data_IF_629276439856
#
_entry.id   IF_629276439856
#
_cell.length_a   1.000
_cell.length_b   1.000
_cell.length_c   1.000
_cell.angle_alpha   90.00
_cell.angle_beta   90.00
_cell.angle_gamma   90.00
#
_symmetry.space_group_name_H-M   'P 1'
#
loop_
_entity.id
_entity.type
_entity.pdbx_description
1 polymer ?
#
# COMPACT_ATOMS: atom_id res chain seq x y z
N UNK A 1 -27.02 -6.73 11.92
CA UNK A 1 -26.40 -7.54 13.33
C UNK A 1 -24.93 -7.95 13.02
N UNK A 2 -24.31 -7.42 14.02
CA UNK A 2 -22.78 -8.01 14.40
C UNK A 2 -22.33 -9.57 14.00
N UNK A 3 -22.03 -10.03 13.59
CA UNK A 3 -21.68 -11.72 13.39
C UNK A 3 -20.71 -12.03 14.87
N UNK A 4 -21.20 -13.59 15.03
CA UNK A 4 -20.46 -14.04 16.22
C UNK A 4 -19.06 -13.92 16.31
N UNK A 5 -18.62 -13.75 17.68
CA UNK A 5 -17.24 -13.68 18.16
C UNK A 5 -16.81 -12.40 17.39
N UNK A 6 -17.38 -11.31 17.06
CA UNK A 6 -16.89 -10.11 16.86
C UNK A 6 -17.71 -8.47 17.62
N UNK A 7 -16.12 -8.10 18.30
CA UNK A 7 -16.94 -6.75 18.98
C UNK A 7 -16.11 -5.88 18.66
N UNK A 8 -17.02 -4.68 18.37
CA UNK A 8 -16.87 -2.91 17.72
C UNK A 8 -16.82 -2.41 19.13
N UNK A 9 -15.37 -2.14 19.34
CA UNK A 9 -14.96 -1.16 21.23
C UNK A 9 -14.96 0.08 20.98
N UNK A 10 -15.24 0.94 19.83
CA UNK A 10 -15.36 2.12 19.44
C UNK A 10 -16.89 2.78 19.46
N UNK A 11 -17.18 3.66 19.31
CA UNK A 11 -18.58 4.60 18.71
C UNK A 11 -18.52 4.49 17.19
N UNK A 12 -19.99 3.75 17.10
CA UNK A 12 -20.28 3.81 15.59
C UNK A 12 -20.94 5.29 15.13
N UNK A 13 -20.35 6.08 14.20
CA UNK A 13 -20.77 7.40 13.79
C UNK A 13 -21.67 7.17 13.00
N UNK A 14 -21.87 8.82 12.57
CA UNK A 14 -22.49 8.33 11.44
C UNK A 14 -22.36 8.13 10.38
N UNK A 15 -23.68 6.88 9.23
CA UNK A 15 -23.38 6.17 7.95
C UNK A 15 -22.40 5.44 8.40
N UNK A 16 -21.44 5.06 9.63
CA UNK A 16 -20.61 3.99 9.78
C UNK A 16 -21.06 2.69 9.37
N UNK A 17 -22.89 2.28 9.53
CA UNK A 17 -23.05 1.46 9.42
C UNK A 17 -23.58 0.89 7.63
N UNK A 18 -22.67 1.90 7.07
CA UNK A 18 -22.69 1.47 5.54
C UNK A 18 -21.20 0.73 5.08
N UNK A 19 -20.33 1.02 5.86
CA UNK A 19 -18.85 0.52 5.84
C UNK A 19 -18.69 -0.58 6.68
N UNK A 20 -19.13 -1.03 8.15
CA UNK A 20 -19.27 -1.43 9.16
C UNK A 20 -20.17 -2.62 8.92
N UNK A 21 -20.97 -2.90 7.49
CA UNK A 21 -22.11 -4.31 7.19
C UNK A 21 -21.38 -5.37 7.53
N UNK A 22 -22.05 -6.22 8.12
CA UNK A 22 -22.47 -8.25 8.69
C UNK A 22 -21.20 -8.42 7.60
N UNK A 23 -21.65 -8.26 5.84
CA UNK A 23 -20.66 -8.49 5.04
C UNK A 23 -18.95 -8.61 5.28
N UNK A 24 -19.22 -7.00 5.64
CA UNK A 24 -17.35 -6.51 5.80
C UNK A 24 -16.91 -7.37 7.20
N UNK A 25 -17.82 -7.47 7.72
CA UNK A 25 -17.31 -8.00 9.33
C UNK A 25 -17.06 -9.52 9.27
N UNK A 26 -17.78 -9.96 8.42
CA UNK A 26 -17.57 -11.72 8.11
C UNK A 26 -16.08 -11.25 7.18
N UNK A 27 -15.99 -10.84 6.35
CA UNK A 27 -14.67 -10.87 5.32
C UNK A 27 -13.67 -10.62 6.20
N UNK A 28 -13.86 -9.76 7.57
CA UNK A 28 -12.40 -9.48 8.17
C UNK A 28 -12.34 -10.37 8.96
N UNK A 29 -13.68 -11.34 9.78
CA UNK A 29 -13.33 -12.22 10.48
C UNK A 29 -12.79 -13.76 9.96
N UNK A 30 -12.97 -13.79 8.59
CA UNK A 30 -12.80 -14.94 8.14
C UNK A 30 -10.98 -14.62 7.88
N UNK A 31 -10.93 -13.67 7.17
CA UNK A 31 -9.39 -13.03 7.53
C UNK A 31 -8.75 -12.97 8.18
N UNK A 32 -9.05 -13.00 9.46
CA UNK A 32 -7.92 -13.00 10.60
C UNK A 32 -8.23 -14.08 11.13
N UNK A 33 -9.23 -15.30 10.82
CA UNK A 33 -9.07 -16.40 11.51
C UNK A 33 -8.45 -17.64 10.51
N UNK A 34 -8.13 -17.33 9.28
CA UNK A 34 -7.07 -17.75 8.30
C UNK A 34 -5.80 -17.31 8.49
N UNK A 35 -5.43 -16.28 8.72
CA UNK A 35 -4.23 -15.48 8.11
C UNK A 35 -3.29 -14.97 9.65
N UNK A 36 -4.23 -14.54 10.28
CA UNK A 36 -3.83 -14.12 11.78
C UNK A 36 -2.79 -14.74 12.23
N UNK A 37 -2.68 -15.86 12.48
CA UNK A 37 -1.64 -16.74 12.81
C UNK A 37 -0.33 -16.55 12.05
N UNK A 38 -0.38 -16.79 10.86
CA UNK A 38 0.50 -16.72 9.69
C UNK A 38 0.99 -15.23 9.98
N UNK A 39 0.02 -14.20 10.04
CA UNK A 39 0.97 -13.20 10.24
C UNK A 39 1.83 -12.66 11.50
N UNK A 40 1.54 -13.08 12.42
CA UNK A 40 2.06 -12.97 13.49
C UNK A 40 3.51 -13.78 13.68
N UNK A 41 2.98 -14.95 13.08
CA UNK A 41 4.56 -15.76 12.89
C UNK A 41 5.69 -15.23 12.11
N UNK A 42 5.19 -14.71 10.65
CA UNK A 42 5.79 -13.77 9.80
C UNK A 42 6.77 -12.79 10.61
N UNK A 43 5.92 -11.45 11.52
CA UNK A 43 6.45 -10.69 12.40
C UNK A 43 7.41 -11.17 13.46
N UNK A 44 7.15 -11.72 13.85
CA UNK A 44 8.17 -13.13 14.86
C UNK A 44 9.84 -12.97 13.75
N UNK A 45 8.95 -13.45 12.84
CA UNK A 45 10.80 -13.46 11.87
C UNK A 45 11.77 -13.21 11.34
N UNK A 46 10.86 -11.62 11.44
CA UNK A 46 11.43 -10.15 11.07
C UNK A 46 12.32 -9.63 12.39
N UNK A 47 11.80 -10.41 13.57
CA UNK A 47 12.55 -10.51 14.52
C UNK A 47 13.87 -11.07 14.56
N UNK A 48 13.55 -12.12 14.36
CA UNK A 48 14.81 -13.23 14.32
C UNK A 48 15.74 -12.52 13.16
N UNK A 49 15.18 -12.42 11.96
CA UNK A 49 16.68 -12.02 10.97
C UNK A 49 16.95 -10.52 11.68
N UNK A 50 16.89 -9.53 12.38
CA UNK A 50 17.07 -8.82 12.93
C UNK A 50 18.26 -9.40 14.29
N UNK A 51 18.00 -10.11 14.80
CA UNK A 51 19.05 -10.66 15.45
C UNK A 51 19.66 -11.07 14.41
N UNK A 52 19.98 -12.33 14.17
CA UNK A 52 20.62 -12.31 13.52
C UNK A 52 21.20 -11.30 12.44
N UNK A 53 21.18 -10.30 11.67
CA UNK A 53 22.30 -9.42 11.30
C UNK A 53 22.97 -8.82 12.75
N UNK A 54 22.07 -8.75 13.97
CA UNK A 54 23.15 -7.90 15.05
C UNK A 54 24.31 -9.05 15.24
N UNK A 55 24.10 -10.09 15.13
CA UNK A 55 25.11 -11.34 14.98
C UNK A 55 26.27 -11.44 13.97
N UNK A 56 26.39 -10.42 13.26
CA UNK A 56 27.30 -10.76 12.13
C UNK A 56 26.88 -11.12 10.87
N UNK A 57 25.47 -11.44 11.05
CA UNK A 57 25.09 -11.70 9.54
C UNK A 57 24.75 -10.54 8.53
N UNK A 58 24.40 -11.08 7.12
CA UNK A 58 24.12 -9.77 6.07
C UNK A 58 22.82 -10.68 5.58
N UNK A 59 22.03 -9.39 4.25
CA UNK A 59 21.57 -9.66 3.46
C UNK A 59 22.21 -10.43 2.15
N UNK A 60 21.47 -11.32 1.50
CA UNK A 60 21.87 -11.66 0.32
C UNK A 60 20.83 -12.42 -0.84
N UNK A 61 20.27 -13.05 -1.95
CA UNK A 61 19.90 -13.12 -2.93
C UNK A 61 19.45 -14.66 -2.24
N UNK A 62 18.15 -15.27 -1.88
CA UNK A 62 18.19 -16.35 -1.19
C UNK A 62 18.73 -17.58 -1.97
N UNK A 63 19.28 -18.20 -2.22
CA UNK A 63 19.76 -19.66 -3.01
C UNK A 63 18.51 -20.73 -3.18
N UNK A 64 17.24 -20.97 -1.99
CA UNK A 64 16.31 -21.65 -2.18
C UNK A 64 15.45 -21.21 -3.27
N UNK A 65 15.25 -19.79 -3.20
CA UNK A 65 14.37 -19.31 -4.37
C UNK A 65 15.20 -18.98 -6.21
N UNK A 66 16.38 -19.63 -6.06
CA UNK A 66 17.05 -19.53 -7.31
C UNK A 66 16.52 -19.75 -8.55
N UNK A 67 15.65 -20.78 -8.43
CA UNK A 67 14.50 -21.43 -9.85
C UNK A 67 13.86 -20.11 -10.25
N UNK A 68 13.15 -19.44 -9.04
CA UNK A 68 12.49 -18.36 -9.44
C UNK A 68 13.25 -17.30 -10.28
N UNK A 69 14.35 -16.80 -9.72
CA UNK A 69 14.87 -15.87 -10.40
C UNK A 69 15.36 -16.41 -12.18
N UNK A 70 16.16 -17.43 -12.16
CA UNK A 70 16.11 -18.15 -13.34
C UNK A 70 15.56 -17.91 -14.72
N UNK A 71 14.33 -19.03 -14.07
CA UNK A 71 12.53 -18.99 -15.01
C UNK A 71 12.65 -17.78 -15.85
N UNK A 72 13.14 -18.19 -16.97
CA UNK A 72 12.44 -16.66 -18.01
C UNK A 72 11.32 -16.92 -18.31
N UNK A 73 10.70 -18.09 -18.48
CA UNK A 73 9.05 -18.25 -18.86
C UNK A 73 8.10 -17.77 -17.29
N UNK A 74 7.92 -17.29 -16.92
CA UNK A 74 6.79 -16.45 -16.12
C UNK A 74 7.10 -15.03 -16.20
N UNK A 75 5.52 -14.43 -15.75
CA UNK A 75 5.67 -12.85 -15.94
C UNK A 75 4.56 -12.73 -15.16
N UNK A 76 4.58 -11.63 -14.57
CA UNK A 76 3.00 -11.39 -13.96
C UNK A 76 1.79 -10.81 -14.90
N UNK A 77 0.81 -11.32 -14.20
CA UNK A 77 -0.60 -10.21 -15.02
C UNK A 77 -0.44 -9.02 -15.76
N UNK A 78 -0.95 -8.58 -17.10
CA UNK A 78 -0.80 -7.72 -18.05
C UNK A 78 -1.31 -6.52 -17.03
N UNK A 79 -0.99 -5.51 -17.43
CA UNK A 79 -1.38 -4.11 -16.13
C UNK A 79 -3.06 -4.12 -16.70
N UNK A 80 -3.94 -4.07 -15.54
CA UNK A 80 -5.11 -3.79 -15.38
C UNK A 80 -5.99 -2.48 -15.97
N UNK A 81 -7.08 -2.23 -16.47
CA UNK A 81 -7.60 -0.95 -17.09
C UNK A 81 -7.57 -0.07 -15.74
N UNK A 82 -7.47 1.25 -16.28
CA UNK A 82 -6.83 2.45 -15.13
C UNK A 82 -5.30 2.45 -15.20
N UNK A 83 -4.89 1.27 -14.88
CA UNK A 83 -3.50 0.77 -14.19
C UNK A 83 -1.96 0.79 -15.53
N UNK A 84 -3.03 0.82 -16.73
CA UNK A 84 -1.88 1.15 -17.94
C UNK A 84 -0.91 1.94 -18.03
N UNK A 85 -1.32 3.60 -17.69
CA UNK A 85 -0.58 4.58 -17.88
C UNK A 85 -0.83 5.00 -16.57
N UNK A 86 0.70 5.14 -15.29
CA UNK A 86 0.80 5.68 -14.20
C UNK A 86 2.03 6.19 -14.34
N UNK A 87 2.00 6.85 -15.43
CA UNK A 87 3.25 8.18 -15.41
C UNK A 87 3.23 9.24 -14.52
N UNK A 88 2.07 9.48 -13.55
CA UNK A 88 2.49 10.29 -12.58
C UNK A 88 0.85 10.16 -11.75
N UNK A 89 1.71 9.70 -10.31
CA UNK A 89 0.71 9.29 -9.45
C UNK A 89 0.95 10.17 -7.86
N UNK A 90 -0.04 10.63 -7.54
CA UNK A 90 -0.56 11.59 -6.20
C UNK A 90 -0.72 10.64 -5.57
N UNK A 91 -0.19 11.08 -4.42
CA UNK A 91 -0.39 10.32 -2.97
C UNK A 91 -1.39 11.33 -1.48
N UNK A 92 -2.26 10.72 -1.27
CA UNK A 92 -2.89 11.81 0.08
C UNK A 92 -3.51 11.02 1.13
N UNK A 93 -3.98 11.59 1.91
CA UNK A 93 -4.77 10.75 3.24
C UNK A 93 -6.20 10.85 2.52
N UNK A 94 -7.34 9.94 2.98
CA UNK A 94 -8.38 9.91 2.35
C UNK A 94 -9.79 10.90 2.95
N UNK A 95 -8.85 12.18 3.93
CA UNK A 95 -10.63 13.06 4.15
C UNK A 95 -10.80 13.83 3.15
N UNK A 96 -11.84 14.38 2.83
CA UNK A 96 -12.54 14.32 2.43
C UNK A 96 -12.54 15.70 1.61
N UNK A 97 -11.63 16.41 1.50
CA UNK A 97 -11.15 17.39 1.14
C UNK A 97 -10.01 17.05 0.21
N UNK A 98 -9.29 16.45 0.59
CA UNK A 98 -7.98 16.05 0.17
C UNK A 98 -8.46 14.53 -0.88
N UNK A 99 -9.38 13.73 -0.78
CA UNK A 99 -10.09 13.05 -1.63
C UNK A 99 -10.47 13.44 -2.85
N UNK A 100 -11.13 14.99 -2.49
CA UNK A 100 -11.98 15.59 -3.86
C UNK A 100 -10.43 15.82 -4.62
N UNK A 101 -9.77 16.84 -4.18
CA UNK A 101 -8.65 17.30 -4.52
C UNK A 101 -7.41 16.86 -5.30
N UNK A 102 -7.30 15.06 -4.92
CA UNK A 102 -6.35 14.12 -5.88
C UNK A 102 -7.19 13.23 -6.66
N UNK A 103 -8.63 13.31 -6.24
CA UNK A 103 -9.05 12.69 -7.48
C UNK A 103 -9.00 14.07 -9.13
N UNK A 104 -9.16 15.13 -8.98
CA UNK A 104 -9.52 15.97 -9.57
C UNK A 104 -8.30 16.64 -10.13
N UNK A 105 -7.25 15.95 -9.90
CA UNK A 105 -5.33 16.59 -9.35
C UNK A 105 -4.90 16.57 -11.47
N UNK A 106 -5.33 15.24 -11.84
CA UNK A 106 -4.68 15.36 -13.16
C UNK A 106 -3.88 14.14 -13.29
N UNK A 107 -3.51 13.60 -11.83
CA UNK A 107 -2.57 12.80 -11.90
C UNK A 107 -3.09 11.57 -12.27
N UNK A 108 -2.63 9.90 -12.91
CA UNK A 108 -2.96 8.74 -13.87
C UNK A 108 -3.76 8.14 -12.49
N UNK A 109 -3.42 8.35 -11.48
CA UNK A 109 -3.66 7.57 -10.06
C UNK A 109 -3.51 8.46 -9.08
N UNK A 110 -4.55 8.28 -7.97
CA UNK A 110 -4.48 8.88 -6.58
C UNK A 110 -3.91 7.38 -5.79
N UNK A 111 -3.06 7.45 -5.09
CA UNK A 111 -2.70 6.35 -4.10
C UNK A 111 -3.55 7.32 -2.37
N UNK A 112 -4.76 6.52 -2.22
CA UNK A 112 -6.13 6.95 -1.34
C UNK A 112 -5.05 6.27 0.09
N UNK A 113 -4.64 7.20 0.87
CA UNK A 113 -3.70 6.40 1.92
C UNK A 113 -4.19 6.27 3.05
N UNK A 114 -4.44 5.61 3.66
CA UNK A 114 -4.62 4.62 5.20
C UNK A 114 -3.51 4.34 6.22
N UNK A 115 -1.92 4.46 5.99
CA UNK A 115 -1.12 4.43 6.16
C UNK A 115 -0.37 5.44 6.72
N UNK A 116 1.26 5.56 6.35
CA UNK A 116 1.97 6.77 6.89
C UNK A 116 1.42 8.24 6.54
N UNK A 117 0.72 8.89 5.89
CA UNK A 117 -0.51 10.14 5.65
C UNK A 117 -1.71 10.24 6.38
N UNK A 118 -1.96 9.41 6.90
CA UNK A 118 -3.12 8.80 8.06
C UNK A 118 -3.05 8.50 9.20
N UNK A 119 -2.74 9.80 10.25
CA UNK A 119 -3.23 8.96 11.94
C UNK A 119 -4.52 7.81 11.47
N UNK A 120 -4.19 6.68 12.23
CA UNK A 120 -5.36 5.66 11.98
C UNK A 120 -5.90 5.96 13.39
N UNK A 121 -6.68 7.30 13.79
CA UNK A 121 -8.18 7.38 15.04
C UNK A 121 -8.92 6.52 14.12
N UNK A 122 -9.93 5.89 15.27
CA UNK A 122 -11.11 5.23 14.50
C UNK A 122 -11.95 5.63 13.57
N UNK A 123 -11.86 6.81 13.79
CA UNK A 123 -12.74 8.10 13.05
C UNK A 123 -12.06 7.94 11.42
N UNK A 124 -11.31 8.19 11.82
CA UNK A 124 -10.14 8.10 9.98
C UNK A 124 -10.37 7.33 9.59
N UNK A 125 -9.97 6.09 9.93
CA UNK A 125 -10.30 4.89 9.50
C UNK A 125 -11.69 4.14 8.44
N UNK A 126 -12.43 5.01 9.37
CA UNK A 126 -13.77 4.16 9.16
C UNK A 126 -14.47 5.43 7.91
N UNK A 127 -14.03 6.53 8.29
CA UNK A 127 -14.94 7.45 7.31
C UNK A 127 -14.05 7.80 6.17
N UNK A 128 -11.97 7.56 6.23
CA UNK A 128 -12.09 7.12 5.07
C UNK A 128 -12.32 6.25 3.89
N UNK A 129 -13.23 5.36 4.48
CA UNK A 129 -14.08 4.24 3.49
C UNK A 129 -15.01 4.92 3.14
N UNK A 130 -15.90 5.73 3.96
CA UNK A 130 -16.87 6.08 3.78
C UNK A 130 -16.64 7.50 2.29
N UNK A 131 -15.72 7.85 2.58
CA UNK A 131 -15.16 9.36 1.47
C UNK A 131 -14.72 8.53 0.45
N UNK A 132 -13.93 7.22 0.17
CA UNK A 132 -14.19 6.62 -1.30
C UNK A 132 -15.45 5.98 -1.69
N UNK A 133 -16.08 5.41 -0.78
CA UNK A 133 -17.81 5.21 -1.00
C UNK A 133 -18.45 6.07 -2.15
N UNK A 134 -18.38 7.13 -1.56
CA UNK A 134 -19.04 8.59 -1.57
C UNK A 134 -18.51 9.35 -2.90
N UNK A 135 -16.69 9.40 -3.27
CA UNK A 135 -16.48 9.60 -4.69
C UNK A 135 -16.67 8.52 -5.14
N UNK A 136 -17.11 7.59 -5.31
CA UNK A 136 -17.45 6.28 -6.44
C UNK A 136 -18.82 6.76 -6.56
N UNK A 137 -19.54 6.59 -5.55
CA UNK A 137 -21.32 6.78 -5.92
C UNK A 137 -21.02 8.36 -6.40
N UNK A 138 -20.33 9.36 -6.26
CA UNK A 138 -20.80 10.58 -6.92
C UNK A 138 -20.91 11.73 -5.88
N UNK A 139 -21.30 11.54 -4.62
CA UNK A 139 -21.99 11.89 -3.73
C UNK A 139 -20.95 12.43 -2.68
N UNK A 140 -19.94 12.89 -2.81
CA UNK A 140 -18.82 13.22 -2.12
C UNK A 140 -18.42 14.66 -2.69
N UNK A 141 -19.08 15.68 -1.85
CA UNK A 141 -18.84 16.88 -1.45
C UNK A 141 -18.31 17.32 -0.14
N UNK A 142 -17.78 18.96 -0.72
CA UNK A 142 -17.16 19.73 0.84
C UNK A 142 -17.31 21.17 1.00
N UNK A 143 -17.61 21.83 1.83
CA UNK A 143 -17.29 22.90 1.93
C UNK A 143 -16.24 23.16 3.31
N UNK A 144 -15.59 24.10 2.79
CA UNK A 144 -14.44 24.53 4.16
C UNK A 144 -15.41 25.58 5.01
N UNK A 145 -14.60 25.96 6.25
CA UNK A 145 -14.97 26.78 7.29
C UNK A 145 -15.19 28.31 6.38
N UNK A 146 -14.42 28.96 5.29
CA UNK A 146 -14.48 30.09 5.10
C UNK A 146 -15.33 29.84 3.72
N UNK A 147 -16.39 29.22 3.32
CA UNK A 147 -17.72 28.84 2.50
C UNK A 147 -17.23 28.44 1.00
N UNK A 148 -15.89 28.27 0.77
CA UNK A 148 -15.46 27.48 -0.29
C UNK A 148 -15.96 25.86 -0.53
N UNK A 149 -16.74 25.53 -1.59
CA UNK A 149 -17.63 24.70 -1.84
C UNK A 149 -16.07 23.69 -2.87
N UNK A 150 -16.51 22.59 -2.77
CA UNK A 150 -15.60 21.12 -3.29
C UNK A 150 -16.37 20.42 -3.57
N UNK A 151 -16.26 19.34 -4.94
CA UNK A 151 -16.81 18.79 -5.52
C UNK A 151 -15.94 18.07 -6.11
N UNK A 152 -16.52 16.42 -7.07
CA UNK A 152 -15.56 16.35 -7.99
C UNK A 152 -15.70 17.06 -9.70
N UNK A 153 -15.18 16.84 -10.56
CA UNK A 153 -14.94 17.30 -11.70
C UNK A 153 -15.78 16.28 -12.70
N UNK A 154 -16.42 16.81 -13.67
CA UNK A 154 -16.81 16.09 -15.13
C UNK A 154 -15.78 15.15 -15.39
N UNK A 155 -15.73 13.82 -16.25
CA UNK A 155 -14.74 13.64 -16.94
C UNK A 155 -13.34 12.63 -16.03
N UNK A 156 -12.03 12.53 -16.90
CA UNK A 156 -11.10 11.41 -16.05
C UNK A 156 -11.31 12.06 -14.88
N UNK A 157 -11.03 10.87 -13.87
CA UNK A 157 -10.35 11.20 -12.35
C UNK A 157 -9.51 10.05 -12.38
N UNK A 158 -8.27 10.31 -11.40
CA UNK A 158 -7.62 9.58 -11.25
C UNK A 158 -7.94 8.34 -10.93
N UNK A 159 -7.68 7.66 -11.25
CA UNK A 159 -7.92 5.89 -10.96
C UNK A 159 -7.41 5.62 -9.10
N UNK A 160 -8.05 4.96 -8.33
CA UNK A 160 -8.06 4.96 -6.90
C UNK A 160 -7.26 3.91 -7.06
N UNK A 161 -6.10 4.02 -6.05
CA UNK A 161 -5.76 2.84 -5.85
C UNK A 161 -5.32 3.08 -4.12
N UNK A 162 -6.18 2.03 -2.84
CA UNK A 162 -5.85 2.34 -1.92
C UNK A 162 -4.46 1.83 -0.99
N UNK A 163 -3.78 2.39 -0.54
CA UNK A 163 -2.74 1.72 0.44
C UNK A 163 -3.07 1.62 2.26
N UNK A 164 -3.32 0.54 2.33
CA UNK A 164 -3.91 -0.49 3.81
C UNK A 164 -2.43 -0.03 4.44
N UNK A 165 -2.83 -0.04 6.29
CA UNK A 165 -1.71 -0.62 6.93
C UNK A 165 -1.08 -1.56 6.78
N UNK A 166 0.17 -1.27 7.17
CA UNK A 166 1.12 -2.38 6.99
C UNK A 166 1.15 -3.31 7.88
N UNK A 167 1.34 -4.48 7.79
CA UNK A 167 1.64 -5.91 8.61
C UNK A 167 1.82 -5.70 9.73
N UNK A 168 2.52 -4.98 10.41
CA UNK A 168 2.62 -4.73 12.24
C UNK A 168 1.77 -3.65 12.94
N UNK A 169 0.85 -3.42 12.15
CA UNK A 169 -0.19 -2.26 12.91
C UNK A 169 -1.25 -3.38 13.17
N UNK A 170 -1.52 -2.74 14.54
CA UNK A 170 -2.96 -3.46 14.68
C UNK A 170 -4.22 -2.57 14.62
N UNK A 171 -5.45 -3.03 14.00
CA UNK A 171 -6.74 -2.33 14.27
C UNK A 171 -7.78 -2.98 15.72
N UNK A 172 -7.43 -2.33 16.46
CA UNK A 172 -7.78 -2.80 18.33
C UNK A 172 -9.01 -2.19 18.42
N UNK A 173 -9.96 -1.58 17.71
CA UNK A 173 -11.25 -1.20 17.87
C UNK A 173 -12.18 -2.34 17.03
N UNK A 174 -11.80 -3.47 16.12
CA UNK A 174 -12.39 -4.44 15.77
C UNK A 174 -11.39 -5.70 16.58
N UNK A 175 -12.35 -6.21 17.35
CA UNK A 175 -12.09 -7.83 18.01
C UNK A 175 -12.58 -8.56 17.40
N UNK A 176 -12.19 -9.93 17.22
CA UNK A 176 -12.25 -11.16 17.10
C UNK A 176 -11.59 -12.48 17.21
N UNK A 177 -12.70 -13.20 18.21
CA UNK A 177 -12.36 -13.82 19.48
C UNK A 177 -11.35 -13.73 20.32
N UNK A 178 -11.49 -12.53 20.64
CA UNK A 178 -10.98 -11.63 21.98
C UNK A 178 -9.54 -11.22 21.50
N UNK A 179 -8.72 -10.90 20.00
CA UNK A 179 -8.11 -10.14 19.79
C UNK A 179 -7.88 -9.33 18.98
N UNK A 180 -7.51 -8.93 18.73
CA UNK A 180 -7.13 -7.27 17.99
C UNK A 180 -6.55 -8.04 16.25
N UNK A 181 -7.21 -7.26 15.49
CA UNK A 181 -7.42 -7.40 14.00
C UNK A 181 -5.84 -6.95 13.73
N UNK A 182 -5.75 -7.26 12.63
CA UNK A 182 -4.37 -6.61 11.82
C UNK A 182 -5.52 -5.41 11.14
N UNK A 183 -4.62 -4.32 11.28
CA UNK A 183 -5.17 -2.86 10.40
C UNK A 183 -4.63 -3.26 8.59
N UNK A 184 -4.14 -3.55 8.17
CA UNK A 184 -4.41 -3.56 6.85
C UNK A 184 -5.69 -5.05 6.40
N UNK A 185 -5.67 -5.88 7.26
CA UNK A 185 -6.90 -6.76 6.85
C UNK A 185 -7.67 -5.96 6.99
N UNK A 186 -8.07 -5.35 7.79
CA UNK A 186 -9.16 -4.51 8.31
C UNK A 186 -9.30 -3.22 7.31
N UNK A 187 -8.17 -2.22 6.80
CA UNK A 187 -8.23 -1.89 5.39
C UNK A 187 -8.94 -2.13 4.16
N UNK A 188 -8.11 -3.21 3.94
CA UNK A 188 -8.26 -4.17 2.36
C UNK A 188 -9.94 -4.29 2.74
N UNK A 189 -10.38 -4.98 3.96
CA UNK A 189 -11.87 -5.84 3.42
C UNK A 189 -12.62 -4.71 3.81
N UNK A 190 -12.60 -3.69 4.52
CA UNK A 190 -13.58 -2.82 4.39
C UNK A 190 -13.77 -2.20 3.02
N UNK A 191 -12.34 -1.65 2.65
CA UNK A 191 -13.00 -0.89 1.23
C UNK A 191 -13.35 -2.25 -0.04
N UNK A 192 -12.82 -3.29 -0.18
CA UNK A 192 -13.21 -4.18 -0.93
C UNK A 192 -14.67 -4.57 -0.82
N UNK A 193 -15.42 -4.49 0.45
CA UNK A 193 -16.37 -4.83 0.32
C UNK A 193 -17.25 -3.66 -0.35
N UNK A 194 -17.28 -2.46 1.02
CA UNK A 194 -17.62 -0.89 0.29
C UNK A 194 -17.69 -0.73 -1.17
N UNK A 195 -16.71 -0.79 -2.19
CA UNK A 195 -16.17 0.15 -3.08
C UNK A 195 -15.84 -1.15 -4.32
N UNK A 196 -15.11 -2.44 -3.86
CA UNK A 196 -14.68 -3.58 -4.84
C UNK A 196 -15.78 -3.77 -5.93
N UNK A 197 -16.82 -4.37 -5.81
CA UNK A 197 -17.95 -4.46 -6.87
C UNK A 197 -18.28 -2.85 -7.64
N UNK A 198 -18.61 -2.02 -7.24
CA UNK A 198 -18.57 -0.51 -8.17
C UNK A 198 -17.76 -0.14 -8.73
N UNK A 199 -15.61 -0.63 -8.38
CA UNK A 199 -14.85 -0.23 -9.04
C UNK A 199 -14.92 -1.16 -10.43
N UNK A 200 -15.28 -2.65 -10.18
CA UNK A 200 -15.48 -3.24 -11.25
C UNK A 200 -16.83 -3.06 -12.46
N UNK A 201 -17.63 -2.59 -12.36
CA UNK A 201 -18.88 -2.07 -12.69
C UNK A 201 -18.82 -1.17 -13.52
N UNK A 202 -17.71 0.33 -13.04
CA UNK A 202 -17.07 1.00 -13.77
C UNK A 202 -15.99 0.72 -14.47
N UNK A 203 -15.57 -0.59 -15.13
CA UNK A 203 -14.60 -1.08 -16.15
C UNK A 203 -13.37 -0.71 -15.40
N UNK A 204 -13.41 -0.21 -14.10
CA UNK A 204 -11.66 -0.70 -13.36
C UNK A 204 -11.51 -1.84 -12.58
N UNK A 205 -11.34 -1.76 -11.07
CA UNK A 205 -10.67 -2.93 -10.07
C UNK A 205 -10.90 -2.57 -8.62
N UNK A 206 -10.41 -3.10 -7.80
CA UNK A 206 -9.88 -3.36 -6.25
C UNK A 206 -8.31 -3.13 -6.30
N UNK A 207 -7.88 -2.08 -6.26
CA UNK A 207 -6.48 -1.99 -6.80
C UNK A 207 -5.27 -0.99 -5.15
N UNK A 208 -4.97 -2.13 -4.75
CA UNK A 208 -4.20 -1.77 -3.50
C UNK A 208 -2.39 -1.44 -4.01
N UNK A 209 -1.51 -0.90 -3.21
CA UNK A 209 -0.16 -0.46 -2.26
C UNK A 209 -0.29 -1.27 -1.39
N UNK A 210 1.21 -1.78 -1.58
CA UNK A 210 1.52 -2.65 -0.41
C UNK A 210 2.77 -2.84 0.49
N UNK A 211 2.68 -1.83 1.86
CA UNK A 211 3.99 -1.18 2.23
C UNK A 211 4.32 -2.32 2.77
N UNK A 212 5.69 -1.85 3.18
CA UNK A 212 6.85 -2.11 4.39
C UNK A 212 6.90 -3.84 4.55
N UNK A 213 6.74 -4.56 3.82
CA UNK A 213 6.99 -5.78 3.30
C UNK A 213 8.23 -6.21 3.32
N UNK A 214 8.79 -7.48 4.35
CA UNK A 214 10.03 -7.74 4.26
C UNK A 214 10.76 -9.12 3.89
N UNK A 215 9.46 -9.64 2.87
CA UNK A 215 9.80 -10.62 2.66
C UNK A 215 9.06 -11.02 1.19
N UNK A 216 9.04 -12.34 0.22
CA UNK A 216 8.25 -12.50 -0.31
C UNK A 216 7.11 -13.61 0.47
N UNK A 217 7.51 -14.26 1.59
CA UNK A 217 6.51 -15.21 2.23
C UNK A 217 5.31 -13.87 2.66
N UNK A 218 5.47 -12.50 3.13
CA UNK A 218 4.70 -11.54 3.22
C UNK A 218 3.49 -11.12 2.28
N UNK A 219 4.55 -11.55 0.93
CA UNK A 219 3.40 -10.94 -0.27
C UNK A 219 2.65 -12.47 -0.42
N UNK A 220 2.98 -13.55 -0.33
CA UNK A 220 2.32 -14.85 -0.12
C UNK A 220 0.78 -14.31 0.41
N UNK A 221 1.00 -14.20 1.76
CA UNK A 221 0.34 -13.77 3.00
C UNK A 221 -0.60 -12.34 2.30
N UNK A 222 -0.53 -11.61 1.29
CA UNK A 222 -1.12 -10.75 0.98
C UNK A 222 -1.91 -11.80 -0.68
N UNK A 223 -1.60 -12.21 -1.30
CA UNK A 223 -1.85 -12.70 -2.41
C UNK A 223 -2.93 -14.09 -1.66
N UNK A 224 -2.76 -14.61 -0.56
CA UNK A 224 -3.91 -15.48 0.11
C UNK A 224 -5.00 -15.06 0.43
N UNK A 225 -4.64 -13.52 1.41
CA UNK A 225 -5.71 -12.75 1.74
C UNK A 225 -6.78 -11.96 0.45
N UNK A 226 -6.16 -11.56 -0.57
CA UNK A 226 -7.39 -11.56 -2.17
C UNK A 226 -7.88 -12.46 -2.46
N UNK A 227 -6.90 -13.61 -2.48
CA UNK A 227 -8.14 -15.27 -3.32
C UNK A 227 -8.97 -15.75 -2.28
N UNK A 228 -8.78 -15.28 -1.23
CA UNK A 228 -9.84 -15.68 0.33
C UNK A 228 -10.86 -14.69 -0.11
N UNK A 229 -10.52 -13.18 -0.14
CA UNK A 229 -11.78 -12.08 -0.46
C UNK A 229 -12.80 -12.26 -1.79
N UNK A 230 -12.38 -12.87 -2.61
CA UNK A 230 -12.23 -12.76 -4.06
C UNK A 230 -13.04 -14.11 -3.90
N UNK A 231 -12.55 -15.06 -3.32
CA UNK A 231 -13.89 -16.60 -3.15
C UNK A 231 -14.98 -15.97 -2.20
N UNK A 232 -14.46 -14.88 -1.06
CA UNK A 232 -15.82 -14.82 -0.45
C UNK A 232 -16.77 -14.19 -1.20
N UNK A 233 -16.01 -13.03 -1.95
CA UNK A 233 -17.37 -12.09 -2.11
C UNK A 233 -17.65 -12.66 -3.74
N UNK A 234 -17.20 -13.40 -4.11
CA UNK A 234 -17.78 -13.94 -5.85
C UNK A 234 -16.82 -13.27 -7.02
N UNK A 235 -16.17 -12.48 -6.77
CA UNK A 235 -15.03 -11.81 -7.44
C UNK A 235 -13.96 -13.13 -8.51
N UNK A 236 -13.59 -12.67 -9.85
CA UNK A 236 -13.17 -13.51 -10.57
C UNK A 236 -11.33 -13.45 -9.84
N UNK A 237 -10.59 -14.64 -9.62
CA UNK A 237 -8.87 -14.37 -9.59
C UNK A 237 -8.14 -13.72 -10.43
N UNK A 238 -7.22 -12.44 -9.92
CA UNK A 238 -6.78 -11.59 -10.46
C UNK A 238 -7.36 -10.84 -10.80
N UNK A 239 -8.63 -9.97 -10.18
CA UNK A 239 -9.80 -8.86 -10.23
C UNK A 239 -8.87 -7.80 -9.44
N UNK A 240 -8.42 -8.48 -8.49
CA UNK A 240 -7.64 -7.69 -7.34
C UNK A 240 -6.46 -7.22 -8.00
N UNK A 241 -5.77 -6.07 -7.95
CA UNK A 241 -4.03 -5.43 -8.35
C UNK A 241 -3.82 -4.64 -7.52
N UNK A 242 -2.16 -5.16 -7.06
CA UNK A 242 -1.31 -4.68 -5.89
C UNK A 242 -0.05 -4.00 -6.21
N UNK A 243 0.31 -2.49 -6.10
CA UNK A 243 1.70 -2.41 -6.26
C UNK A 243 2.51 -2.78 -4.72
N UNK A 244 3.44 -3.03 -5.18
CA UNK A 244 4.51 -3.48 -3.93
C UNK A 244 5.17 -2.41 -3.28
N UNK A 245 5.58 -1.70 -2.36
CA UNK A 245 6.17 -0.93 -2.09
C UNK A 245 7.94 -1.27 -1.87
N UNK A 246 8.72 -1.67 -2.62
CA UNK A 246 9.67 -2.04 -2.10
C UNK A 246 11.01 -0.79 -1.13
N UNK A 247 9.79 -0.69 -0.53
CA UNK A 247 10.96 0.24 0.77
C UNK A 247 10.90 0.15 2.12
N UNK A 248 11.97 -1.32 2.31
CA UNK A 248 12.56 -2.24 3.29
C UNK A 248 13.58 -2.21 2.43
N UNK A 249 14.95 -2.67 3.36
CA UNK A 249 15.82 -3.16 2.91
C UNK A 249 15.72 -4.66 2.70
N UNK A 250 15.29 -5.50 3.35
CA UNK A 250 15.56 -6.78 3.02
C UNK A 250 14.61 -7.33 1.74
N UNK A 251 13.52 -6.36 1.48
CA UNK A 251 12.67 -6.67 0.29
C UNK A 251 13.28 -6.50 -0.90
N UNK A 252 14.26 -5.63 -0.81
CA UNK A 252 15.25 -4.95 -2.00
C UNK A 252 16.16 -6.70 -2.54
N UNK A 253 16.10 -7.79 -1.52
CA UNK A 253 16.89 -8.90 -2.34
C UNK A 253 15.88 -10.39 -2.60
N UNK A 254 14.37 -9.52 -2.41
CA UNK A 254 13.43 -10.75 -2.97
C UNK A 254 12.37 -9.97 -3.31
N UNK A 255 12.82 -9.13 -4.39
CA UNK A 255 11.68 -8.50 -5.65
C UNK A 255 11.47 -9.58 -6.44
N UNK A 256 12.08 -10.42 -7.02
CA UNK A 256 11.90 -11.04 -8.24
C UNK A 256 10.67 -12.37 -7.39
N UNK A 257 10.86 -12.92 -6.26
CA UNK A 257 9.88 -13.51 -5.31
C UNK A 257 8.49 -12.95 -4.99
N UNK A 258 8.76 -11.47 -4.73
CA UNK A 258 7.46 -11.10 -4.10
C UNK A 258 7.04 -10.88 -5.56
N UNK A 259 7.33 -10.31 -6.65
CA UNK A 259 6.40 -10.28 -7.89
C UNK A 259 6.27 -12.28 -8.08
N UNK A 260 6.65 -12.99 -8.22
CA UNK A 260 5.92 -14.09 -8.12
C UNK A 260 5.14 -14.61 -7.21
N UNK A 261 5.13 -14.25 -6.39
CA UNK A 261 4.45 -14.66 -5.02
C UNK A 261 3.14 -13.89 -5.56
N UNK A 262 3.05 -12.65 -5.73
CA UNK A 262 1.87 -11.57 -6.29
C UNK A 262 1.76 -11.56 -7.92
N UNK A 263 1.89 -12.58 -8.57
CA UNK A 263 2.54 -12.74 -10.23
C UNK A 263 0.82 -12.52 -10.92
N UNK A 264 -0.37 -13.32 -9.99
CA UNK A 264 -1.42 -13.01 -10.70
C UNK A 264 -2.21 -11.45 -9.72
N UNK A 265 -2.39 -11.09 -9.02
CA UNK A 265 -2.92 -9.49 -8.53
C UNK A 265 -1.21 -8.42 -8.49
N UNK A 266 0.06 -8.57 -9.61
CA UNK A 266 0.61 -7.91 -9.37
C UNK A 266 0.46 -6.60 -10.34
N UNK A 267 0.90 -5.37 -10.00
CA UNK A 267 0.78 -3.95 -10.54
C UNK A 267 1.99 -3.23 -11.01
N UNK A 268 3.06 -3.98 -9.91
CA UNK A 268 4.63 -3.47 -10.40
C UNK A 268 5.03 -3.17 -8.72
N UNK A 269 5.99 -2.68 -8.73
CA UNK A 269 7.02 -2.42 -7.61
C UNK A 269 7.09 -1.21 -7.62
N UNK A 270 7.30 -0.03 -6.50
CA UNK A 270 7.50 1.18 -6.10
C UNK A 270 8.90 1.74 -5.41
N UNK A 271 9.57 2.63 -5.39
CA UNK A 271 10.68 2.60 -4.67
C UNK A 271 10.46 3.56 -4.33
N UNK A 272 11.12 3.67 -2.35
CA UNK A 272 11.00 4.38 -1.80
C UNK A 272 12.31 4.89 -0.90
N UNK A 273 12.53 6.07 -0.84
CA UNK A 273 13.75 6.75 0.15
C UNK A 273 13.67 6.92 1.27
N UNK A 274 12.56 7.69 2.07
CA UNK A 274 12.35 7.11 3.71
C UNK A 274 12.61 6.63 4.21
N UNK A 275 11.57 5.15 3.81
CA UNK A 275 11.51 3.95 4.38
C UNK A 275 12.30 3.12 4.01
N UNK A 276 12.64 3.04 3.16
CA UNK A 276 13.63 2.54 2.64
C UNK A 276 15.19 2.58 3.48
N UNK A 277 15.60 3.97 3.58
CA UNK A 277 17.22 4.16 4.48
C UNK A 277 16.91 3.63 5.89
N UNK A 278 15.64 4.53 6.21
CA UNK A 278 14.79 4.32 7.59
C UNK A 278 15.27 2.38 8.17
N UNK A 279 14.35 1.64 7.25
CA UNK A 279 14.55 0.46 6.95
C UNK A 279 16.34 0.05 7.30
N UNK A 280 17.34 0.63 6.82
CA UNK A 280 18.89 0.11 6.81
C UNK A 280 19.17 0.61 7.96
N UNK A 281 18.58 1.65 8.65
CA UNK A 281 19.26 2.07 10.24
C UNK A 281 18.55 1.08 11.16
N UNK A 282 17.47 0.49 10.63
CA UNK A 282 16.64 -0.10 11.46
C UNK A 282 17.46 -1.82 11.54
N UNK A 283 17.55 -1.95 10.82
CA UNK A 283 18.08 -3.87 10.34
C UNK A 283 19.23 -3.75 11.05
N UNK A 284 20.42 -2.75 10.60
CA UNK A 284 22.14 -2.54 10.77
C UNK A 284 22.09 -1.80 11.99
N UNK A 285 21.42 -1.75 13.12
CA UNK A 285 21.71 -0.56 14.13
C UNK A 285 22.63 -0.69 15.11
N UNK A 286 23.07 -2.31 15.30
CA UNK A 286 23.97 -2.83 16.07
C UNK A 286 25.60 -2.52 15.54
N UNK A 287 25.26 -2.67 14.18
CA UNK A 287 26.75 -2.99 13.42
C UNK A 287 27.34 -1.42 13.60
N UNK A 288 27.64 -0.71 14.09
CA UNK A 288 28.22 0.42 14.28
C UNK A 288 28.48 1.10 13.10
N UNK A 289 29.94 1.54 12.47
CA UNK A 289 30.43 2.51 11.71
C UNK A 289 30.17 2.05 10.50
N UNK A 290 29.82 0.77 10.20
CA UNK A 290 30.25 0.19 8.53
C UNK A 290 28.62 0.33 8.48
N UNK A 291 27.94 0.72 9.07
CA UNK A 291 26.32 0.44 8.26
C UNK A 291 25.87 2.79 9.06
N UNK A 292 26.85 3.19 9.03
CA UNK A 292 26.11 4.67 9.90
C UNK A 292 26.03 5.21 8.70
N UNK A 293 24.85 5.49 8.24
CA UNK A 293 24.55 6.50 7.38
C UNK A 293 24.58 8.32 7.89
N UNK A 294 25.29 9.09 6.98
CA UNK A 294 25.17 10.79 7.10
C UNK A 294 24.07 11.29 7.27
N UNK A 295 24.07 12.57 7.20
CA UNK A 295 22.93 13.16 7.58
C UNK A 295 21.86 12.79 6.37
N UNK A 296 20.67 12.37 6.72
CA UNK A 296 19.43 11.90 5.59
C UNK A 296 19.40 12.94 4.59
N UNK A 297 19.49 14.20 3.98
CA UNK A 297 18.82 14.71 2.82
C UNK A 297 20.16 14.50 2.05
N UNK A 298 21.92 14.64 2.27
CA UNK A 298 22.97 13.68 1.30
C UNK A 298 22.72 12.65 1.03
N UNK A 299 21.70 11.71 1.55
CA UNK A 299 21.49 10.35 1.08
C UNK A 299 20.44 10.44 -0.10
N UNK A 300 21.04 11.24 -1.41
CA UNK A 300 19.91 11.25 -2.60
C UNK A 300 19.57 9.35 -3.12
N UNK A 301 18.50 9.51 -4.04
CA UNK A 301 18.52 8.76 -4.87
C UNK A 301 19.67 8.19 -5.60
N UNK A 302 20.68 9.14 -5.86
CA UNK A 302 21.77 8.77 -6.72
C UNK A 302 23.04 8.71 -6.55
N UNK A 303 23.17 8.43 -4.59
CA UNK A 303 24.42 7.46 -4.43
C UNK A 303 24.02 6.77 -4.25
N UNK A 304 25.26 5.63 -4.38
CA UNK A 304 25.28 4.09 -5.08
C UNK A 304 24.54 3.26 -4.68
N UNK A 305 24.67 3.13 -3.33
CA UNK A 305 23.22 1.98 -3.02
C UNK A 305 21.57 2.02 -3.26
N UNK A 306 21.71 3.26 -3.22
CA UNK A 306 20.27 3.76 -3.70
C UNK A 306 19.92 3.21 -4.93
N UNK A 307 21.22 4.08 -6.01
CA UNK A 307 21.27 3.86 -7.64
C UNK A 307 20.95 2.41 -7.84
N UNK A 308 22.14 1.37 -7.19
CA UNK A 308 21.98 -0.23 -7.36
C UNK A 308 20.81 -0.76 -7.31
N UNK A 309 19.69 -0.13 -6.02
CA UNK A 309 18.33 -0.39 -5.48
C UNK A 309 17.42 -0.41 -6.60
N UNK A 310 17.33 0.84 -7.40
CA UNK A 310 16.61 1.74 -8.03
C UNK A 310 16.84 0.65 -9.85
N UNK A 311 18.27 0.66 -9.89
CA UNK A 311 18.13 -0.22 -11.25
C UNK A 311 17.88 -1.16 -11.02
N UNK A 312 17.97 -2.40 -10.22
CA UNK A 312 17.74 -3.60 -9.73
C UNK A 312 16.48 -3.31 -10.33
N UNK A 313 15.22 -2.87 -9.37
CA UNK A 313 14.19 -2.71 -9.14
C UNK A 313 13.43 -2.44 -10.73
N UNK A 314 14.32 -2.19 -11.80
CA UNK A 314 13.81 -1.26 -12.80
C UNK A 314 14.03 -2.33 -13.88
N UNK A 315 15.26 -3.41 -13.59
CA UNK A 315 15.19 -4.72 -14.61
C UNK A 315 14.59 -5.75 -14.14
N UNK A 316 14.23 -5.83 -12.77
CA UNK A 316 13.37 -7.13 -12.21
C UNK A 316 12.07 -6.64 -12.64
N UNK A 317 11.45 -5.65 -12.62
CA UNK A 317 9.97 -5.40 -12.88
C UNK A 317 9.75 -5.55 -14.71
N UNK A 318 10.84 -4.99 -15.52
CA UNK A 318 10.59 -4.98 -17.19
C UNK A 318 10.70 -6.16 -17.28
N UNK A 319 11.69 -7.16 -16.74
CA UNK A 319 11.77 -8.59 -16.72
C UNK A 319 10.21 -9.23 -16.83
N UNK A 320 9.93 -9.35 -15.88
CA UNK A 320 8.61 -9.51 -15.59
C UNK A 320 7.20 -9.28 -15.96
N UNK A 321 7.51 -7.87 -16.71
CA UNK A 321 6.17 -7.07 -17.41
C UNK A 321 5.73 -6.33 -16.26
N UNK A 322 6.15 -6.50 -15.30
CA UNK A 322 6.16 -5.19 -14.32
C UNK A 322 6.30 -3.74 -14.62
N UNK A 323 5.29 -3.31 -13.89
CA UNK A 323 5.64 -1.57 -13.68
C UNK A 323 6.99 -1.18 -12.58
N UNK A 324 7.75 -0.27 -12.79
CA UNK A 324 8.66 0.11 -12.16
C UNK A 324 8.55 1.91 -11.59
N UNK A 325 7.79 1.47 -10.52
CA UNK A 325 7.43 3.44 -10.20
C UNK A 325 8.47 3.92 -9.46
N UNK A 326 8.55 5.24 -9.86
CA UNK A 326 9.55 6.09 -9.15
C UNK A 326 9.13 6.50 -7.91
N UNK A 327 10.21 7.16 -7.38
CA UNK A 327 9.73 7.84 -5.85
C UNK A 327 8.99 9.33 -5.77
N UNK A 328 8.74 9.37 -4.29
CA UNK A 328 8.16 11.24 -3.98
C UNK A 328 9.17 12.05 -4.56
N UNK A 329 8.29 13.12 -5.06
CA UNK A 329 8.81 14.33 -4.89
C UNK A 329 7.45 15.46 -4.27
N UNK A 330 8.36 15.42 -2.99
CA UNK A 330 7.15 16.00 -2.08
C UNK A 330 6.75 18.00 -1.59
N UNK A 331 7.36 18.04 -3.32
CA UNK A 331 7.21 19.62 -3.00
C UNK A 331 5.58 19.89 -3.20
N UNK A 332 5.23 21.37 -1.79
CA UNK A 332 4.26 21.53 -1.90
C UNK A 332 4.12 23.39 -2.55
N UNK A 333 3.41 23.63 -3.45
CA UNK A 333 3.29 24.99 -4.56
C UNK A 333 3.44 25.92 -3.50
N UNK A 334 3.99 26.87 -3.42
CA UNK A 334 4.20 27.81 -2.84
C UNK A 334 3.39 29.21 -3.51
N UNK A 335 2.48 30.45 -3.31
CA UNK A 335 1.95 31.39 -3.51
C UNK A 335 3.33 31.95 -4.09
N UNK A 336 4.75 31.72 -3.13
CA UNK A 336 5.98 32.34 -3.92
C UNK A 336 6.70 32.34 -5.37
N UNK A 337 6.23 32.34 -6.50
CA UNK A 337 6.64 32.09 -7.45
C UNK A 337 8.11 31.50 -7.51
N UNK A 338 9.11 32.11 -6.86
CA UNK A 338 10.64 31.72 -6.91
C UNK A 338 10.46 30.61 -6.34
N UNK A 339 9.95 30.24 -5.46
CA UNK A 339 9.98 28.72 -4.22
C UNK A 339 9.53 27.39 -5.32
N UNK A 340 8.39 28.26 -6.20
CA UNK A 340 7.64 26.77 -7.26
C UNK A 340 8.84 26.93 -8.49
N UNK A 341 9.69 28.01 -8.63
CA UNK A 341 10.86 28.04 -9.75
C UNK A 341 11.73 26.86 -9.53
N UNK A 342 12.38 27.11 -7.84
CA UNK A 342 13.39 26.25 -7.41
C UNK A 342 12.92 25.03 -7.44
N UNK A 343 11.70 24.46 -6.64
CA UNK A 343 10.65 23.67 -7.00
C UNK A 343 11.06 22.43 -8.57
N UNK A 344 10.82 23.28 -9.17
CA UNK A 344 10.44 23.13 -10.90
C UNK A 344 11.93 22.36 -11.74
N UNK A 345 12.81 23.30 -11.38
CA UNK A 345 14.18 22.80 -11.45
C UNK A 345 14.61 21.41 -11.19
N UNK A 346 14.38 21.32 -9.63
CA UNK A 346 14.99 19.95 -8.78
C UNK A 346 13.96 19.04 -9.17
N UNK A 347 12.85 19.26 -10.10
CA UNK A 347 12.17 17.60 -10.57
C UNK A 347 12.30 17.63 -11.85
N UNK A 348 13.05 18.45 -12.74
CA UNK A 348 12.92 18.06 -14.20
C UNK A 348 15.50 17.72 -14.26
N UNK A 349 15.82 18.21 -13.41
CA UNK A 349 17.22 17.46 -13.23
C UNK A 349 17.06 15.97 -12.66
#
# INVERSE_FOLDING_TARGET
MIPDGIDITAPVEDRFDQILTPRALELVAVLHRELGKRREDLLAERGKRIRALAEGGTLDFLEETRSVREDDSWRVADPAPGLVDRRVEITGPTDKKMTINALNSGAKVWLADHEDANTPLWGNVVQGQLNLLDSITGDIDFTSPEGKSYALKDGDLSTIVVRPRGWHLPEKHIVIDQRPTSGGLVDFALYLTACGQLQIDRGQGPYFYLPKMESHLEARLWNDAFNLAQDFLDIPRGTIRATALIETYPAAFEMEEILYELRDHSAGLNAGRWDYMFSVIKSFRTRGREFLLPDRNSVTMTVPFMRAYTELLVRTCHKRGAHAIGGMAAFIPSKNPEINEIAFAKLTE
#
